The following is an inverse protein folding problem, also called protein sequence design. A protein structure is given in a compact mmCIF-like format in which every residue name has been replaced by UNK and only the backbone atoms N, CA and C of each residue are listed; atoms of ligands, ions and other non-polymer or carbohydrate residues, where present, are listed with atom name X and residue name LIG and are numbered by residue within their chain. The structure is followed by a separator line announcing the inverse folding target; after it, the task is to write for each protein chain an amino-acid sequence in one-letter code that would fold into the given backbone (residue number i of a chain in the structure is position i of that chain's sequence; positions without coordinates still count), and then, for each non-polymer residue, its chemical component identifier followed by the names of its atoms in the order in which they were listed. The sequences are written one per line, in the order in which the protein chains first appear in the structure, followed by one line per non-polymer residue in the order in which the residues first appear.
data_IF_115254104977
#
_entry.id   IF_115254104977
#
_cell.length_a   1.000
_cell.length_b   1.000
_cell.length_c   1.000
_cell.angle_alpha   90.00
_cell.angle_beta   90.00
_cell.angle_gamma   90.00
#
_symmetry.space_group_name_H-M   'P 1'
#
loop_
_entity.id
_entity.type
_entity.pdbx_description
1 polymer ?
#
# COMPACT_ATOMS: atom_id res chain seq x y z
N UNK A 1 28.71 11.04 1.45
CA UNK A 1 28.70 10.66 0.25
C UNK A 1 29.46 10.66 -0.89
N UNK A 2 29.43 9.94 -1.27
CA UNK A 2 30.47 9.97 -2.61
C UNK A 2 30.15 9.91 -4.02
N UNK A 3 30.38 11.00 -4.98
CA UNK A 3 29.89 11.17 -6.03
C UNK A 3 30.85 10.06 -7.53
N UNK A 4 30.92 10.35 -8.66
CA UNK A 4 31.13 9.66 -9.52
C UNK A 4 32.47 9.81 -9.87
N UNK A 5 33.15 11.33 -9.26
CA UNK A 5 34.62 11.09 -9.34
C UNK A 5 35.15 10.38 -8.04
N UNK A 6 34.41 9.99 -7.39
CA UNK A 6 35.12 9.73 -6.03
C UNK A 6 35.12 10.60 -4.56
N UNK A 7 35.04 12.06 -5.08
CA UNK A 7 34.64 12.93 -4.43
C UNK A 7 33.72 12.89 -3.10
N UNK A 8 34.38 13.11 -2.00
CA UNK A 8 33.36 12.66 -0.61
C UNK A 8 32.63 13.77 -0.35
N UNK A 9 31.98 13.57 -0.08
CA UNK A 9 30.43 15.27 1.23
C UNK A 9 30.03 14.46 2.00
N UNK A 10 30.08 15.26 3.16
CA UNK A 10 29.10 14.98 4.01
C UNK A 10 27.71 15.70 3.87
N UNK A 11 26.86 14.54 3.99
CA UNK A 11 25.07 15.20 3.87
C UNK A 11 24.56 14.69 5.46
N UNK A 12 23.72 15.60 5.67
CA UNK A 12 22.74 15.41 6.92
C UNK A 12 21.67 15.29 6.02
N UNK A 13 20.64 14.51 5.71
CA UNK A 13 19.35 14.23 6.15
C UNK A 13 18.61 15.27 7.26
N UNK A 14 17.36 16.43 6.65
CA UNK A 14 16.50 17.46 7.42
C UNK A 14 16.02 16.67 8.30
N UNK A 15 15.76 16.79 9.64
CA UNK A 15 14.47 16.35 10.37
C UNK A 15 13.22 17.71 9.74
N UNK A 16 13.38 18.44 9.03
CA UNK A 16 12.03 19.23 8.33
C UNK A 16 12.36 18.59 6.91
N UNK A 17 11.11 18.41 6.14
CA UNK A 17 10.81 18.41 4.75
C UNK A 17 11.49 19.01 4.06
N UNK A 18 12.19 18.43 3.36
CA UNK A 18 13.10 18.84 2.33
C UNK A 18 11.95 19.17 0.64
N UNK A 19 11.73 20.47 0.52
CA UNK A 19 11.12 20.48 -1.44
C UNK A 19 11.68 20.26 -2.05
N UNK A 20 13.31 20.21 -2.07
CA UNK A 20 14.13 19.56 -3.01
C UNK A 20 14.90 18.46 -2.73
N UNK A 21 16.10 17.71 -3.79
CA UNK A 21 16.50 16.54 -3.88
C UNK A 21 18.02 16.88 -2.57
N UNK A 22 17.63 16.46 -0.64
CA UNK A 22 19.25 16.54 -0.21
C UNK A 22 19.91 16.06 -0.68
N UNK A 23 20.11 14.82 -2.12
CA UNK A 23 21.26 15.37 -2.06
C UNK A 23 20.87 14.55 -3.95
N UNK A 24 22.06 14.96 -4.67
CA UNK A 24 22.33 14.59 -6.01
C UNK A 24 23.83 14.29 -6.47
N UNK A 25 23.82 13.78 -7.44
CA UNK A 25 25.37 13.40 -8.13
C UNK A 25 26.01 12.50 -7.31
N UNK A 26 25.25 11.46 -6.73
CA UNK A 26 26.03 10.39 -5.69
C UNK A 26 26.28 8.73 -6.78
N UNK A 27 27.48 8.33 -6.19
CA UNK A 27 27.94 7.09 -6.84
C UNK A 27 27.79 6.00 -5.27
N UNK A 28 27.72 6.55 -4.49
CA UNK A 28 27.98 6.01 -3.22
C UNK A 28 27.36 6.62 -1.37
N UNK A 29 27.05 6.15 -0.42
CA UNK A 29 26.38 6.72 0.63
C UNK A 29 27.29 5.74 1.43
N UNK A 30 27.71 6.37 2.75
CA UNK A 30 28.73 5.30 3.82
C UNK A 30 28.33 6.43 5.51
N UNK A 31 27.57 5.92 6.46
CA UNK A 31 26.99 6.18 7.36
C UNK A 31 27.03 5.25 8.98
N UNK A 32 27.42 5.78 9.80
CA UNK A 32 27.19 4.78 10.91
C UNK A 32 26.13 4.50 11.68
N UNK A 33 25.67 3.51 12.09
CA UNK A 33 24.16 3.12 12.70
C UNK A 33 24.37 1.81 13.29
N UNK A 34 23.86 2.16 14.68
CA UNK A 34 23.40 1.17 15.51
C UNK A 34 24.93 0.10 15.99
N UNK A 35 25.91 0.74 15.93
CA UNK A 35 27.61 0.57 16.14
C UNK A 35 27.94 -0.05 14.90
N UNK A 36 27.78 -0.36 13.62
CA UNK A 36 27.95 -0.49 12.46
C UNK A 36 27.81 0.58 11.07
N UNK A 37 29.57 0.20 10.83
CA UNK A 37 29.38 1.55 9.52
C UNK A 37 28.99 0.82 8.04
N UNK A 38 28.21 0.95 7.77
CA UNK A 38 27.52 0.86 6.31
C UNK A 38 27.88 1.60 5.22
N UNK A 39 28.31 0.82 4.40
CA UNK A 39 28.82 1.44 3.21
C UNK A 39 27.76 1.19 1.91
N UNK A 40 27.08 2.08 0.82
CA UNK A 40 26.32 1.66 -0.38
C UNK A 40 26.91 2.23 -1.59
N UNK A 41 27.13 1.28 -2.41
CA UNK A 41 27.81 1.46 -3.81
C UNK A 41 27.05 1.27 -4.86
N UNK A 42 26.78 2.31 -5.31
CA UNK A 42 26.20 2.74 -6.90
C UNK A 42 27.01 2.16 -8.52
N UNK A 43 26.40 1.21 -8.94
CA UNK A 43 26.75 1.05 -10.49
C UNK A 43 25.53 1.41 -11.53
N UNK A 44 25.93 1.76 -12.79
CA UNK A 44 24.72 1.60 -13.63
C UNK A 44 24.39 3.01 -14.14
N UNK A 45 24.37 4.00 -13.14
CA UNK A 45 24.11 5.21 -12.91
C UNK A 45 24.27 6.44 -12.26
N UNK A 46 24.28 7.44 -12.48
CA UNK A 46 24.19 8.77 -11.15
C UNK A 46 22.81 8.51 -10.28
N UNK A 47 23.22 8.60 -9.33
CA UNK A 47 21.74 8.89 -8.30
C UNK A 47 21.32 10.04 -7.86
N UNK A 48 19.98 10.18 -7.04
CA UNK A 48 19.88 11.41 -6.03
C UNK A 48 19.09 10.76 -5.11
N UNK A 49 18.73 11.64 -3.94
CA UNK A 49 17.59 11.46 -3.34
C UNK A 49 16.95 12.46 -2.76
N UNK A 50 15.49 11.89 -3.29
CA UNK A 50 14.31 12.77 -2.86
C UNK A 50 14.03 12.38 -1.21
N UNK A 51 13.39 13.28 -0.67
CA UNK A 51 12.38 13.06 0.32
C UNK A 51 11.12 13.08 0.37
N UNK A 52 10.63 11.79 0.68
CA UNK A 52 9.13 11.28 0.18
C UNK A 52 8.09 11.48 1.48
N UNK A 53 8.51 12.68 2.39
CA UNK A 53 7.78 13.05 3.57
C UNK A 53 6.73 14.26 2.42
N UNK A 54 7.73 14.85 1.19
CA UNK A 54 6.68 15.49 0.29
C UNK A 54 5.05 14.48 -0.16
N UNK A 55 5.32 13.13 -0.55
CA UNK A 55 4.39 12.40 -0.91
C UNK A 55 3.98 11.61 0.28
N UNK A 56 3.91 11.86 1.70
CA UNK A 56 3.30 11.13 3.29
C UNK A 56 3.59 10.37 2.97
N UNK A 57 4.80 10.04 2.70
CA UNK A 57 5.81 8.40 3.17
C UNK A 57 7.00 9.02 4.18
N UNK A 58 7.24 8.53 5.42
CA UNK A 58 7.93 8.57 6.78
C UNK A 58 9.46 8.27 5.97
N UNK A 59 9.67 8.56 4.69
CA UNK A 59 11.17 7.65 4.13
C UNK A 59 12.03 8.65 3.41
N UNK A 60 13.28 8.26 2.65
CA UNK A 60 13.84 9.29 2.19
C UNK A 60 13.90 8.15 0.86
N UNK A 61 13.98 8.44 -0.87
CA UNK A 61 14.32 7.59 -1.52
C UNK A 61 15.29 7.53 -2.62
N UNK A 62 16.21 6.91 -2.87
CA UNK A 62 17.61 6.98 -3.30
C UNK A 62 17.12 6.56 -5.03
N UNK A 63 17.09 7.10 -5.86
CA UNK A 63 17.25 6.48 -7.53
C UNK A 63 17.80 6.83 -8.53
N UNK A 64 17.77 6.47 -9.54
CA UNK A 64 18.52 6.84 -10.52
C UNK A 64 17.26 6.60 -11.90
N UNK A 65 17.56 7.31 -13.31
CA UNK A 65 18.30 8.35 -13.66
C UNK A 65 17.58 9.79 -12.97
N UNK A 66 18.54 11.06 -12.97
CA UNK A 66 18.26 12.03 -12.26
C UNK A 66 16.90 12.84 -13.57
N UNK A 67 16.64 13.39 -12.11
CA UNK A 67 14.95 14.05 -12.44
C UNK A 67 15.52 15.17 -13.40
N UNK A 68 16.49 15.88 -13.76
CA UNK A 68 16.39 17.02 -14.46
C UNK A 68 16.62 16.71 -16.15
N UNK A 69 17.36 15.36 -16.33
CA UNK A 69 17.11 14.82 -17.37
C UNK A 69 15.95 14.66 -17.97
N UNK A 70 15.74 15.08 -19.24
CA UNK A 70 14.91 15.22 -20.64
C UNK A 70 14.13 13.14 -19.84
N UNK A 71 12.79 13.71 -19.74
CA UNK A 71 12.04 12.29 -19.55
C UNK A 71 10.72 12.44 -20.95
N UNK A 72 10.74 11.46 -21.27
CA UNK A 72 11.25 9.96 -21.17
C UNK A 72 12.95 10.41 -21.34
N UNK A 73 13.92 9.02 -20.65
CA UNK A 73 14.86 8.88 -21.00
C UNK A 73 14.76 7.82 -22.43
N UNK A 74 14.99 8.28 -23.72
CA UNK A 74 14.86 7.40 -24.81
C UNK A 74 16.05 5.93 -24.47
N UNK A 75 15.94 4.54 -24.58
CA UNK A 75 16.65 3.45 -24.69
C UNK A 75 16.34 2.60 -25.95
N UNK A 76 17.22 2.40 -26.93
CA UNK A 76 17.52 2.19 -27.75
C UNK A 76 17.31 0.10 -27.66
N UNK A 77 16.09 -0.01 -28.86
CA UNK A 77 16.08 -1.96 -28.66
C UNK A 77 17.85 -2.33 -28.47
N UNK A 78 18.08 -3.75 -27.62
CA UNK A 78 19.40 -3.83 -27.62
C UNK A 78 20.51 -2.95 -26.87
N UNK A 79 20.50 -2.29 -25.92
CA UNK A 79 20.91 -1.27 -25.68
C UNK A 79 20.91 -2.26 -23.93
N UNK A 80 22.21 -2.76 -23.86
CA UNK A 80 22.82 -3.18 -22.60
C UNK A 80 22.59 -2.29 -21.44
N UNK A 81 21.50 -2.46 -20.19
CA UNK A 81 21.89 -2.12 -18.97
C UNK A 81 22.08 -2.91 -18.20
N UNK A 82 22.84 -2.72 -17.32
CA UNK A 82 23.44 -3.30 -15.98
C UNK A 82 23.53 -2.47 -14.93
N UNK A 83 22.69 -2.61 -13.57
CA UNK A 83 22.63 -1.96 -12.55
C UNK A 83 23.40 -2.72 -11.65
N UNK A 84 24.04 -2.24 -10.73
CA UNK A 84 24.04 -2.88 -9.03
C UNK A 84 24.55 -1.83 -8.23
N UNK A 85 23.78 -2.57 -7.03
CA UNK A 85 24.13 -1.95 -5.61
C UNK A 85 24.49 -2.98 -4.29
N UNK A 86 25.52 -2.52 -4.21
CA UNK A 86 26.82 -3.03 -2.80
C UNK A 86 26.68 -2.56 -1.64
N UNK A 87 25.92 -2.90 -0.70
CA UNK A 87 26.06 -2.92 0.34
C UNK A 87 26.75 -3.52 1.15
N UNK A 88 28.17 -2.93 1.82
CA UNK A 88 28.68 -3.63 3.13
C UNK A 88 28.50 -3.03 3.99
N UNK A 89 29.08 -4.04 5.05
CA UNK A 89 28.21 -3.77 6.77
C UNK A 89 29.74 -3.85 7.21
N UNK A 90 30.13 -2.89 7.93
CA UNK A 90 31.63 -3.42 8.84
C UNK A 90 31.35 -3.09 10.16
N UNK A 91 31.49 -4.06 11.69
CA UNK A 91 31.12 -3.18 12.77
C UNK A 91 32.00 -1.69 12.61
N UNK A 92 31.94 -1.15 13.65
CA UNK A 92 32.60 0.27 13.95
C UNK A 92 32.93 -0.12 15.12
N UNK A 93 34.31 0.51 15.71
CA UNK A 93 35.01 0.22 17.05
C UNK A 93 34.35 1.72 17.68
N UNK A 94 33.47 1.05 18.45
CA UNK A 94 32.75 2.15 19.49
C UNK A 94 33.37 2.53 20.35
N UNK A 95 34.02 2.70 21.56
CA UNK A 95 34.18 2.96 23.07
C UNK A 95 32.60 2.79 23.63
N UNK A 96 32.94 1.80 24.34
CA UNK A 96 31.48 1.35 25.21
C UNK A 96 29.78 1.16 24.51
N UNK A 97 29.88 1.09 23.19
CA UNK A 97 28.50 0.79 23.36
C UNK A 97 28.39 -0.76 23.61
N UNK A 98 27.65 -0.81 24.51
CA UNK A 98 26.96 -2.78 24.63
C UNK A 98 26.84 -3.07 23.58
N UNK A 99 26.99 -4.23 23.15
CA UNK A 99 26.43 -4.96 21.80
C UNK A 99 24.96 -5.53 21.73
N UNK A 100 24.34 -4.91 21.26
CA UNK A 100 23.05 -5.53 21.43
C UNK A 100 23.10 -7.07 20.53
N UNK A 101 22.80 -7.93 21.13
CA UNK A 101 22.78 -9.69 20.71
C UNK A 101 22.11 -9.73 19.69
N UNK A 102 23.12 -10.02 18.45
CA UNK A 102 21.56 -10.41 17.48
C UNK A 102 20.87 -11.40 17.65
N UNK A 103 20.41 -11.47 17.27
CA UNK A 103 18.64 -12.56 17.57
C UNK A 103 19.74 -14.01 17.18
N UNK A 104 19.70 -15.17 17.59
CA UNK A 104 21.11 -16.13 17.57
C UNK A 104 20.49 -16.54 16.59
N UNK A 105 19.34 -16.93 15.43
CA UNK A 105 18.39 -17.46 15.04
C UNK A 105 19.25 -16.20 13.27
N UNK A 106 19.54 -15.52 13.03
CA UNK A 106 20.09 -14.68 12.37
C UNK A 106 21.69 -14.83 11.63
N UNK A 107 22.04 -14.91 12.66
CA UNK A 107 23.96 -15.28 12.36
C UNK A 107 24.05 -16.64 11.93
N UNK A 108 22.78 -18.05 12.45
CA UNK A 108 22.85 -19.71 12.00
C UNK A 108 22.44 -19.39 9.98
N UNK A 109 21.58 -18.31 9.82
CA UNK A 109 20.93 -17.89 7.89
C UNK A 109 22.10 -17.01 7.61
N UNK A 110 23.24 -16.35 8.23
CA UNK A 110 23.78 -15.23 7.52
C UNK A 110 25.49 -15.38 8.15
N UNK A 111 25.89 -16.51 7.71
CA UNK A 111 27.26 -17.10 8.17
C UNK A 111 28.15 -15.36 7.71
N UNK A 112 28.95 -14.69 8.48
CA UNK A 112 29.76 -13.81 8.46
C UNK A 112 30.81 -13.80 6.91
N UNK A 113 31.63 -15.09 6.58
CA UNK A 113 32.77 -15.32 5.53
C UNK A 113 31.83 -15.63 4.32
N UNK A 114 30.35 -15.72 4.43
CA UNK A 114 30.21 -16.37 2.87
C UNK A 114 28.99 -14.99 2.30
N UNK A 115 29.35 -14.37 1.16
CA UNK A 115 28.25 -13.49 0.51
C UNK A 115 26.62 -13.60 0.51
N UNK A 116 26.28 -13.10 1.69
CA UNK A 116 24.48 -13.22 1.29
C UNK A 116 23.91 -12.76 0.32
N UNK A 117 23.60 -13.94 -0.33
CA UNK A 117 22.50 -13.65 -1.80
C UNK A 117 21.38 -13.54 -1.65
N UNK A 118 20.56 -11.94 -1.45
CA UNK A 118 19.00 -11.70 -1.32
C UNK A 118 18.78 -11.73 -2.34
N UNK A 119 18.12 -12.91 -2.38
CA UNK A 119 17.10 -12.92 -3.95
C UNK A 119 15.63 -12.08 -3.76
N UNK A 120 15.79 -11.32 -4.45
CA UNK A 120 14.38 -10.23 -4.00
C UNK A 120 13.39 -11.25 -5.53
N UNK A 121 12.45 -11.75 -5.53
CA UNK A 121 11.79 -12.41 -6.24
C UNK A 121 11.04 -14.12 -5.66
N UNK A 122 10.42 -14.62 -6.08
CA UNK A 122 9.88 -16.02 -5.16
C UNK A 122 8.28 -15.81 -4.80
N UNK A 123 7.70 -16.84 -4.87
CA UNK A 123 6.51 -16.78 -4.16
C UNK A 123 6.28 -16.15 -2.42
N UNK A 124 6.02 -15.27 -2.25
CA UNK A 124 6.00 -14.69 -0.99
C UNK A 124 4.75 -15.91 -0.46
N UNK A 125 5.16 -16.46 0.67
CA UNK A 125 4.13 -17.15 2.01
C UNK A 125 3.25 -15.77 2.01
N UNK A 126 3.24 -14.64 1.54
CA UNK A 126 2.31 -13.82 2.04
C UNK A 126 1.39 -13.05 1.31
N UNK A 127 0.16 -13.29 1.39
CA UNK A 127 -1.15 -12.87 0.54
C UNK A 127 -1.19 -11.69 0.21
N UNK A 128 -0.94 -11.35 -0.75
CA UNK A 128 -1.08 -9.84 -1.45
C UNK A 128 -2.63 -9.39 -1.57
N UNK A 129 -2.81 -8.49 -1.02
CA UNK A 129 -4.36 -7.92 -0.90
C UNK A 129 -4.74 -8.03 -2.62
N UNK A 130 -6.37 -8.80 -2.54
CA UNK A 130 -6.60 -8.81 -4.31
C UNK A 130 -6.75 -7.07 -4.89
N UNK A 131 -5.97 -7.03 -5.78
CA UNK A 131 -6.05 -5.59 -6.51
C UNK A 131 -7.23 -5.88 -7.72
N UNK A 132 -8.44 -5.19 -7.66
CA UNK A 132 -9.34 -5.00 -8.29
C UNK A 132 -9.94 -3.91 -8.73
N UNK A 133 -9.57 -3.99 -10.36
CA UNK A 133 -10.30 -2.77 -11.28
C UNK A 133 -11.87 -2.83 -12.18
N UNK A 134 -12.24 -2.95 -11.49
CA UNK A 134 -13.93 -2.62 -12.22
C UNK A 134 -14.91 -1.73 -11.19
N UNK A 135 -15.46 -0.62 -11.98
CA UNK A 135 -16.46 -0.45 -10.58
C UNK A 135 -17.90 -0.15 -12.05
N UNK A 136 -19.31 0.20 -11.26
CA UNK A 136 -20.73 -0.18 -12.12
C UNK A 136 -21.03 1.15 -11.48
N UNK A 137 -20.67 2.40 -10.54
CA UNK A 137 -20.81 3.66 -10.07
C UNK A 137 -21.91 4.58 -10.92
N UNK A 138 -22.21 4.54 -12.43
CA UNK A 138 -22.51 5.44 -13.35
C UNK A 138 -23.16 4.34 -14.57
N UNK A 139 -24.17 5.17 -14.88
CA UNK A 139 -25.12 3.96 -16.45
C UNK A 139 -23.95 4.33 -17.37
N UNK A 140 -23.93 3.46 -18.71
CA UNK A 140 -23.09 3.40 -19.74
C UNK A 140 -23.00 1.89 -20.40
N UNK A 141 -21.74 1.99 -21.00
CA UNK A 141 -21.33 0.42 -21.83
C UNK A 141 -20.43 -0.42 -20.66
N UNK A 142 -21.09 -1.45 -20.21
CA UNK A 142 -20.55 -2.68 -19.14
C UNK A 142 -19.46 -3.02 -19.76
N UNK A 143 -18.03 -2.65 -19.51
CA UNK A 143 -16.85 -3.11 -20.24
C UNK A 143 -16.70 -4.88 -19.91
N UNK A 144 -15.88 -5.24 -20.69
CA UNK A 144 -15.75 -7.00 -20.01
C UNK A 144 -15.10 -7.11 -18.80
N UNK A 145 -15.21 -8.16 -18.22
CA UNK A 145 -15.14 -8.27 -16.99
C UNK A 145 -14.32 -9.56 -16.39
N UNK A 146 -13.74 -10.51 -17.42
CA UNK A 146 -12.56 -11.34 -17.64
C UNK A 146 -11.72 -11.49 -16.52
N UNK A 147 -11.84 -12.31 -15.54
CA UNK A 147 -10.55 -11.90 -14.82
C UNK A 147 -11.25 -11.00 -13.31
N UNK A 148 -11.92 -10.30 -13.62
CA UNK A 148 -12.47 -9.70 -12.27
C UNK A 148 -13.16 -10.65 -11.03
N UNK A 149 -12.69 -10.42 -9.97
CA UNK A 149 -13.38 -11.01 -8.51
C UNK A 149 -14.94 -10.27 -8.14
N UNK A 150 -14.19 -9.18 -8.38
CA UNK A 150 -15.55 -8.20 -7.92
C UNK A 150 -15.43 -7.20 -8.59
N UNK A 151 -17.06 -6.20 -8.65
CA UNK A 151 -16.81 -4.73 -9.10
C UNK A 151 -17.45 -3.91 -8.02
N UNK A 152 -16.73 -2.87 -8.47
CA UNK A 152 -17.35 -1.73 -7.10
C UNK A 152 -18.31 -1.14 -7.55
N UNK A 153 -18.54 -0.99 -6.64
CA UNK A 153 -20.11 0.04 -6.10
C UNK A 153 -19.80 1.12 -5.24
N UNK A 154 -20.40 2.23 -5.39
CA UNK A 154 -20.37 3.73 -4.65
C UNK A 154 -21.97 3.97 -4.43
N UNK A 155 -21.90 3.83 -2.97
CA UNK A 155 -23.92 4.57 -2.50
C UNK A 155 -23.66 5.28 -2.11
N UNK A 156 -24.12 6.46 -2.68
CA UNK A 156 -24.24 8.31 -2.21
C UNK A 156 -25.59 8.13 -1.79
N UNK A 157 -25.79 7.89 0.11
CA UNK A 157 -26.67 7.58 0.45
C UNK A 157 -27.50 8.86 0.57
N UNK A 158 -26.88 9.89 0.30
CA UNK A 158 -27.50 11.55 0.14
C UNK A 158 -28.21 11.40 -1.54
N UNK A 159 -27.79 10.93 -2.08
CA UNK A 159 -28.82 10.87 -3.48
C UNK A 159 -29.75 9.86 -3.24
N UNK A 160 -31.22 10.56 -3.58
CA UNK A 160 -32.30 9.36 -4.10
C UNK A 160 -32.19 8.05 -4.59
N UNK A 161 -31.24 8.32 -6.07
CA UNK A 161 -31.16 7.32 -7.00
C UNK A 161 -30.30 6.05 -6.46
N UNK A 162 -29.57 6.64 -5.28
CA UNK A 162 -28.62 5.17 -4.93
C UNK A 162 -29.44 3.26 -5.12
N UNK A 163 -30.04 3.54 -4.75
CA UNK A 163 -31.17 1.95 -5.04
C UNK A 163 -31.11 1.18 -6.79
N UNK A 164 -31.12 2.44 -7.34
CA UNK A 164 -31.52 2.06 -8.47
C UNK A 164 -29.36 1.82 -9.48
N UNK A 165 -28.58 2.49 -8.54
CA UNK A 165 -27.47 2.88 -8.93
C UNK A 165 -26.79 0.97 -8.16
N UNK A 166 -27.55 0.81 -7.12
CA UNK A 166 -27.07 -0.82 -6.64
C UNK A 166 -27.79 -1.71 -6.83
N UNK A 167 -28.95 -1.56 -8.08
CA UNK A 167 -29.67 -2.76 -8.88
C UNK A 167 -29.10 -2.55 -10.54
N UNK A 168 -28.31 -1.67 -10.66
CA UNK A 168 -27.64 -1.44 -12.04
C UNK A 168 -26.10 -2.85 -11.49
N UNK A 169 -25.36 -2.34 -10.02
CA UNK A 169 -24.30 -3.13 -10.46
C UNK A 169 -24.83 -4.31 -9.79
N UNK A 170 -25.71 -4.96 -9.37
CA UNK A 170 -26.04 -6.41 -9.40
C UNK A 170 -26.35 -6.87 -10.70
N UNK A 171 -26.63 -5.82 -11.67
CA UNK A 171 -26.72 -6.24 -13.41
C UNK A 171 -25.21 -6.41 -13.61
N UNK A 172 -24.43 -5.41 -13.25
CA UNK A 172 -22.88 -5.26 -13.90
C UNK A 172 -22.29 -6.30 -14.05
N UNK A 173 -22.61 -6.92 -12.12
CA UNK A 173 -21.86 -8.15 -11.69
C UNK A 173 -21.29 -9.46 -12.45
N UNK A 174 -22.99 -9.49 -12.95
CA UNK A 174 -23.00 -10.41 -14.13
C UNK A 174 -22.29 -12.08 -13.25
N UNK A 175 -22.56 -12.26 -12.16
CA UNK A 175 -22.15 -13.32 -11.03
C UNK A 175 -21.10 -13.64 -10.64
N UNK A 176 -19.83 -11.94 -10.53
CA UNK A 176 -19.39 -11.87 -9.63
C UNK A 176 -19.35 -11.53 -8.45
N UNK A 177 -18.73 -10.67 -7.83
CA UNK A 177 -19.06 -10.21 -6.18
C UNK A 177 -18.89 -8.73 -6.25
N UNK A 178 -19.90 -8.30 -5.00
CA UNK A 178 -19.65 -6.60 -5.27
C UNK A 178 -18.72 -6.45 -3.69
N UNK A 179 -17.77 -5.10 -4.24
CA UNK A 179 -16.72 -4.44 -3.78
C UNK A 179 -18.17 -3.19 -3.34
N UNK A 180 -18.46 -3.23 -1.94
CA UNK A 180 -19.53 -1.58 -1.79
C UNK A 180 -19.25 -0.98 -1.09
N UNK A 181 -19.02 1.07 -1.51
CA UNK A 181 -18.46 2.02 -0.50
C UNK A 181 -19.80 2.59 -0.34
N UNK A 182 -20.38 2.61 0.85
CA UNK A 182 -21.41 3.15 1.51
C UNK A 182 -20.65 4.72 1.87
N UNK A 183 -21.43 5.86 0.98
CA UNK A 183 -21.19 6.78 1.36
C UNK A 183 -21.84 8.00 2.32
N UNK A 184 -21.80 8.00 3.38
CA UNK A 184 -23.26 8.29 4.29
C UNK A 184 -22.88 9.44 5.18
N UNK A 185 -23.90 10.20 5.82
CA UNK A 185 -23.57 11.58 6.66
C UNK A 185 -23.79 10.57 8.31
N UNK A 186 -24.78 9.83 8.29
CA UNK A 186 -25.30 9.22 9.45
C UNK A 186 -25.18 7.52 9.51
N UNK A 187 -24.98 6.95 10.84
CA UNK A 187 -25.45 5.47 11.18
C UNK A 187 -26.19 4.82 10.30
N UNK A 188 -27.49 5.66 10.51
CA UNK A 188 -29.00 5.44 10.06
C UNK A 188 -28.94 4.81 8.13
N UNK A 189 -27.84 5.71 7.37
CA UNK A 189 -27.54 5.74 6.43
C UNK A 189 -26.81 4.41 6.00
N UNK A 190 -26.12 4.32 7.10
CA UNK A 190 -25.15 2.71 6.87
C UNK A 190 -25.88 1.56 7.25
N UNK A 191 -26.86 1.43 8.10
CA UNK A 191 -27.90 0.58 8.14
C UNK A 191 -28.55 0.19 7.03
N UNK A 192 -29.26 1.41 6.46
CA UNK A 192 -30.34 1.32 5.14
C UNK A 192 -29.12 0.34 4.11
N UNK A 193 -28.02 0.99 4.07
CA UNK A 193 -27.05 0.41 3.03
C UNK A 193 -26.96 -1.05 2.77
N UNK A 194 -26.52 -1.09 4.13
CA UNK A 194 -26.20 -2.52 5.13
C UNK A 194 -27.76 -3.57 4.81
N UNK A 195 -29.11 -2.85 5.20
CA UNK A 195 -30.10 -3.90 5.08
C UNK A 195 -30.57 -4.16 3.31
N UNK A 196 -30.26 -3.22 2.33
CA UNK A 196 -30.30 -3.59 0.83
C UNK A 196 -29.56 -4.33 0.82
N UNK A 197 -27.88 -4.52 1.07
CA UNK A 197 -27.08 -5.58 0.56
C UNK A 197 -26.75 -6.84 0.79
N UNK A 198 -27.71 -7.08 2.19
CA UNK A 198 -27.40 -8.19 2.62
C UNK A 198 -27.66 -9.21 1.99
N UNK A 199 -28.78 -9.44 0.67
CA UNK A 199 -29.05 -10.11 -0.22
C UNK A 199 -27.99 -10.74 -1.15
N UNK A 200 -27.59 -9.77 -1.23
CA UNK A 200 -26.14 -9.72 -2.63
C UNK A 200 -25.10 -10.30 -1.93
N UNK A 201 -24.23 -10.91 -3.11
CA UNK A 201 -23.29 -11.36 -3.25
C UNK A 201 -21.70 -10.47 -2.58
N UNK A 202 -21.70 -9.58 -2.04
CA UNK A 202 -20.42 -8.72 -1.57
C UNK A 202 -19.59 -9.08 -0.94
N UNK A 203 -18.28 -9.32 -1.75
CA UNK A 203 -16.79 -9.51 -1.24
C UNK A 203 -16.48 -8.45 -0.17
N UNK A 204 -16.39 -6.76 -0.04
CA UNK A 204 -16.10 -6.08 0.67
C UNK A 204 -16.91 -5.11 1.06
N UNK A 205 -17.00 -4.27 2.04
CA UNK A 205 -17.72 -3.45 2.42
C UNK A 205 -17.00 -2.53 2.93
N UNK A 206 -16.82 -0.85 2.75
CA UNK A 206 -16.38 0.11 3.60
C UNK A 206 -17.55 1.07 3.72
N UNK A 207 -17.46 1.98 4.84
CA UNK A 207 -18.24 3.22 5.09
C UNK A 207 -17.51 4.20 5.14
N UNK A 208 -17.67 5.52 5.04
CA UNK A 208 -17.08 6.80 4.39
C UNK A 208 -17.84 8.13 4.48
N UNK A 209 -17.12 9.06 5.52
CA UNK A 209 -18.18 10.27 5.53
C UNK A 209 -18.45 10.65 3.96
N UNK A 210 -19.40 11.42 4.40
CA UNK A 210 -20.34 12.11 2.87
C UNK A 210 -18.82 13.68 2.60
N UNK A 211 -18.56 14.12 3.90
CA UNK A 211 -17.70 15.35 3.31
C UNK A 211 -15.92 14.96 3.55
N UNK A 212 -15.87 14.37 4.66
CA UNK A 212 -14.56 13.90 4.85
C UNK A 212 -13.79 12.97 4.23
N UNK A 213 -14.84 11.99 3.25
CA UNK A 213 -14.33 10.46 2.80
C UNK A 213 -13.93 10.31 3.38
N UNK A 214 -13.97 10.14 4.79
CA UNK A 214 -12.79 9.16 5.77
C UNK A 214 -13.91 8.03 6.34
N UNK A 215 -13.44 7.15 6.84
CA UNK A 215 -13.95 6.42 7.84
C UNK A 215 -14.12 6.39 9.07
N UNK A 216 -15.09 7.45 9.38
CA UNK A 216 -15.37 7.68 10.91
C UNK A 216 -15.48 7.09 11.57
N UNK A 217 -15.08 7.50 12.99
CA UNK A 217 -15.93 6.42 13.99
C UNK A 217 -17.22 5.74 14.40
N UNK A 218 -17.88 6.85 14.15
CA UNK A 218 -19.52 6.44 14.02
C UNK A 218 -19.73 5.65 12.82
N UNK A 219 -19.78 5.65 11.58
CA UNK A 219 -19.83 5.04 10.35
C UNK A 219 -19.29 3.81 10.31
N UNK A 220 -18.30 3.52 11.34
CA UNK A 220 -17.19 2.54 11.67
C UNK A 220 -18.04 1.59 12.01
N UNK A 221 -18.65 2.28 13.46
CA UNK A 221 -18.98 1.55 14.20
C UNK A 221 -20.36 0.99 13.83
N UNK A 222 -21.45 1.55 12.74
CA UNK A 222 -22.10 1.12 12.16
C UNK A 222 -22.22 0.43 11.32
N UNK A 223 -21.11 0.58 10.49
CA UNK A 223 -20.90 -0.78 9.72
C UNK A 223 -20.47 -2.23 10.37
N UNK A 224 -19.76 -2.04 11.46
CA UNK A 224 -19.40 -3.34 12.56
C UNK A 224 -19.99 -3.53 13.23
N UNK A 225 -20.99 -3.19 13.77
CA UNK A 225 -22.10 -3.89 14.60
C UNK A 225 -23.88 -3.30 13.89
N UNK A 226 -23.83 -2.80 12.77
CA UNK A 226 -25.02 -2.85 12.29
C UNK A 226 -25.74 -4.05 11.76
N UNK A 227 -26.60 -4.68 12.03
CA UNK A 227 -27.47 -6.05 12.10
C UNK A 227 -28.09 -5.80 10.56
N UNK A 228 -28.52 -6.59 9.59
CA UNK A 228 -29.42 -6.37 8.62
C UNK A 228 -31.17 -6.86 9.43
N UNK A 229 -31.98 -5.96 8.82
CA UNK A 229 -33.01 -6.37 9.37
C UNK A 229 -34.00 -7.51 9.41
N UNK A 230 -34.53 -8.48 9.99
CA UNK A 230 -34.60 -9.71 10.32
C UNK A 230 -35.90 -10.34 9.83
N UNK A 231 -36.15 -9.27 8.09
CA UNK A 231 -37.38 -10.35 7.39
C UNK A 231 -36.67 -10.77 6.16
N UNK A 232 -35.60 -11.24 6.23
CA UNK A 232 -35.30 -12.70 5.53
C UNK A 232 -35.39 -14.44 6.04
N UNK A 233 -35.98 -14.76 4.91
CA UNK A 233 -36.79 -15.86 4.72
C UNK A 233 -35.43 -16.98 5.75
N UNK A 234 -36.09 -17.87 6.56
CA UNK A 234 -35.34 -18.88 7.55
C UNK A 234 -34.34 -20.07 7.15
N UNK A 235 -34.76 -20.30 5.18
CA UNK A 235 -33.80 -20.96 5.22
C UNK A 235 -32.01 -21.36 4.82
N UNK A 236 -31.82 -20.21 5.26
CA UNK A 236 -29.95 -19.88 5.96
C UNK A 236 -29.45 -19.86 6.87
N UNK A 237 -30.08 -19.91 8.03
CA UNK A 237 -29.14 -19.23 9.20
C UNK A 237 -29.42 -20.48 10.35
N UNK A 238 -28.17 -21.29 9.85
CA UNK A 238 -27.78 -22.58 10.75
C UNK A 238 -26.76 -21.89 11.10
N UNK A 239 -26.63 -21.45 12.44
CA UNK A 239 -25.79 -20.95 13.77
C UNK A 239 -24.63 -20.15 12.51
N UNK A 240 -24.16 -18.84 12.91
CA UNK A 240 -23.33 -18.40 12.19
C UNK A 240 -22.06 -17.44 13.23
N UNK A 241 -21.16 -17.94 13.55
CA UNK A 241 -20.15 -17.44 14.75
C UNK A 241 -19.96 -16.26 13.49
N UNK A 242 -19.12 -15.03 14.07
CA UNK A 242 -18.85 -13.49 13.62
C UNK A 242 -18.14 -13.72 11.87
N UNK A 243 -18.94 -12.98 11.22
CA UNK A 243 -19.09 -13.03 10.11
C UNK A 243 -18.25 -13.26 9.17
N UNK A 244 -18.00 -14.23 8.82
CA UNK A 244 -17.21 -15.31 7.80
C UNK A 244 -16.16 -15.12 7.51
N UNK A 245 -14.79 -15.73 8.06
CA UNK A 245 -13.67 -15.84 7.73
C UNK A 245 -13.02 -15.44 6.31
N UNK A 246 -13.74 -15.28 5.38
CA UNK A 246 -13.58 -14.71 4.21
C UNK A 246 -13.89 -13.29 4.04
N UNK A 247 -14.20 -12.51 5.35
CA UNK A 247 -14.79 -10.89 4.71
C UNK A 247 -13.80 -10.03 5.19
N UNK A 248 -13.10 -9.49 4.53
CA UNK A 248 -11.93 -8.60 4.87
C UNK A 248 -12.76 -6.80 5.22
N UNK A 249 -12.92 -6.68 6.43
CA UNK A 249 -12.69 -5.45 6.38
C UNK A 249 -11.96 -4.57 6.45
N UNK A 250 -11.52 -3.94 5.14
CA UNK A 250 -10.39 -2.83 4.49
C UNK A 250 -10.19 -1.89 6.05
N UNK A 251 -9.42 -2.04 6.50
CA UNK A 251 -9.13 -0.58 7.26
C UNK A 251 -8.06 0.19 6.22
N UNK A 252 -8.08 1.45 5.82
CA UNK A 252 -6.96 2.49 5.90
C UNK A 252 -7.53 3.05 6.53
N UNK A 253 -6.09 2.47 7.90
CA UNK A 253 -5.78 3.58 9.01
C UNK A 253 -5.74 5.01 9.06
N UNK A 254 -6.41 5.46 9.90
CA UNK A 254 -6.22 7.02 10.80
C UNK A 254 -5.02 6.76 11.12
N UNK A 255 -4.22 8.34 10.07
CA UNK A 255 -3.33 8.45 11.27
C UNK A 255 -3.43 9.53 12.21
N UNK A 256 -3.21 8.82 13.65
CA UNK A 256 -3.10 9.54 14.77
C UNK A 256 -2.39 10.70 14.56
N UNK A 257 -3.42 11.92 14.48
CA UNK A 257 -2.20 13.22 15.20
C UNK A 257 -1.60 13.02 16.82
#
# INVERSE_FOLDING_TARGET
MTDPSGAEKAVRFSQTISPHQPARNIAGMRWNAAGFTASLGFIGDIFETEDQRNWTDASFKTYSTPLDRPFPVQIRPGTPIEQSVVLRIAESPSPGGERAAAPTQIAAAFPPDQPARIVVGGPSNRIVPEITLGASSAPGVTPDRAGLTAILVELNMADTAWPDVLARAQTDADGHFLDVRIVASTAAQVNLALDAVAPLDVRRLGAFDAATHLSERVLWAALVEGRPSATCSPNSLAAREPISPNLIAITIGCLRR
#
